data_IF_168156445226
#
_entry.id   IF_168156445226
#
_cell.length_a   1.000
_cell.length_b   1.000
_cell.length_c   1.000
_cell.angle_alpha   90.00
_cell.angle_beta   90.00
_cell.angle_gamma   90.00
#
_symmetry.space_group_name_H-M   'P 1'
#
loop_
_entity.id
_entity.type
_entity.pdbx_description
1 polymer ?
#
# COMPACT_ATOMS: atom_id res chain seq x y z
N UNK A 1 27.09 -10.24 -29.20
CA UNK A 1 26.86 -9.14 -28.10
C UNK A 1 28.08 -8.27 -27.54
N UNK A 2 28.64 -7.18 -27.76
CA UNK A 2 29.84 -6.88 -27.64
C UNK A 2 29.71 -5.37 -25.98
N UNK A 3 29.28 -6.06 -25.05
CA UNK A 3 29.40 -5.56 -23.97
C UNK A 3 30.58 -5.11 -23.13
N UNK A 4 31.86 -4.87 -23.59
CA UNK A 4 33.16 -4.57 -23.22
C UNK A 4 33.74 -3.12 -23.65
N UNK A 5 33.00 -2.32 -23.07
CA UNK A 5 33.79 -0.51 -23.08
C UNK A 5 33.32 0.11 -21.95
N UNK A 6 34.28 0.57 -21.25
CA UNK A 6 33.82 0.86 -20.37
C UNK A 6 33.07 2.28 -19.94
N UNK A 7 32.81 2.78 -21.09
CA UNK A 7 31.28 3.61 -21.52
C UNK A 7 30.14 2.97 -21.31
N UNK A 8 30.10 1.84 -21.67
CA UNK A 8 28.77 0.74 -21.65
C UNK A 8 28.54 0.68 -20.26
N UNK A 9 29.58 0.52 -19.16
CA UNK A 9 29.40 0.04 -17.85
C UNK A 9 29.19 1.49 -17.45
N UNK A 10 28.87 2.80 -17.14
CA UNK A 10 28.85 4.11 -16.90
C UNK A 10 27.50 4.16 -17.09
N UNK A 11 26.84 3.62 -18.64
CA UNK A 11 25.52 3.72 -18.75
C UNK A 11 24.33 3.01 -18.10
N UNK A 12 25.43 1.62 -17.58
CA UNK A 12 24.35 0.71 -17.06
C UNK A 12 24.15 1.20 -15.56
N UNK A 13 25.39 1.70 -14.84
CA UNK A 13 25.83 2.49 -13.57
C UNK A 13 24.42 3.21 -13.57
N UNK A 14 24.60 4.11 -14.44
CA UNK A 14 23.47 5.46 -14.28
C UNK A 14 21.69 4.49 -14.04
N UNK A 15 21.82 3.97 -14.91
CA UNK A 15 20.72 3.03 -15.39
C UNK A 15 20.09 2.13 -13.62
N UNK A 16 21.26 1.89 -13.51
CA UNK A 16 20.97 1.11 -12.10
C UNK A 16 21.04 1.99 -10.85
N UNK A 17 21.83 3.29 -11.04
CA UNK A 17 21.68 4.03 -9.92
C UNK A 17 19.91 4.86 -10.52
N UNK A 18 19.29 5.07 -10.97
CA UNK A 18 18.06 5.87 -11.27
C UNK A 18 17.53 4.85 -10.98
N UNK A 19 16.80 3.32 -11.38
CA UNK A 19 15.75 2.47 -11.08
C UNK A 19 15.72 1.94 -9.88
N UNK A 20 17.69 1.58 -9.54
CA UNK A 20 17.49 0.30 -8.53
C UNK A 20 18.07 1.04 -7.41
N UNK A 21 19.02 1.93 -6.95
CA UNK A 21 19.32 2.76 -6.02
C UNK A 21 18.50 4.13 -5.81
N UNK A 22 17.74 4.21 -7.24
CA UNK A 22 17.40 5.66 -7.53
C UNK A 22 16.09 5.97 -6.67
N UNK A 23 15.05 4.93 -5.92
CA UNK A 23 14.44 5.45 -5.20
C UNK A 23 13.48 3.87 -4.64
N UNK A 24 13.16 3.01 -5.72
CA UNK A 24 11.44 2.16 -5.91
C UNK A 24 11.82 0.88 -5.19
N UNK A 25 12.58 0.12 -6.22
CA UNK A 25 12.50 -1.94 -6.33
C UNK A 25 12.95 -1.80 -4.64
N UNK A 26 14.14 -1.66 -4.98
CA UNK A 26 15.64 -2.38 -3.93
C UNK A 26 14.84 -1.63 -2.54
N UNK A 27 14.93 -0.53 -2.58
CA UNK A 27 14.20 0.46 -1.22
C UNK A 27 13.25 -0.44 -0.52
N UNK A 28 11.63 -0.59 -1.41
CA UNK A 28 10.41 -1.07 -1.15
C UNK A 28 11.20 -2.57 -0.82
N UNK A 29 11.88 -3.19 -1.37
CA UNK A 29 12.62 -4.53 -1.22
C UNK A 29 12.98 -4.64 0.56
N UNK A 30 13.55 -3.96 0.77
CA UNK A 30 14.76 -3.53 1.82
C UNK A 30 13.46 -3.04 3.39
N UNK A 31 12.58 -2.05 2.59
CA UNK A 31 11.66 -1.27 3.92
C UNK A 31 10.56 -2.91 4.36
N UNK A 32 9.96 -3.41 3.18
CA UNK A 32 9.44 -4.46 3.51
C UNK A 32 10.56 -6.00 4.17
N UNK A 33 11.10 -6.10 4.09
CA UNK A 33 12.55 -7.31 4.75
C UNK A 33 12.50 -6.75 6.49
N UNK A 34 12.03 -5.81 6.66
CA UNK A 34 11.76 -4.63 7.73
C UNK A 34 11.61 -6.01 8.85
N UNK A 35 11.42 -6.44 10.12
CA UNK A 35 11.06 -6.80 11.32
C UNK A 35 9.87 -6.17 11.56
N UNK A 36 10.20 -4.92 11.80
CA UNK A 36 9.50 -3.92 12.51
C UNK A 36 7.82 -3.83 11.33
N UNK A 37 7.79 -3.78 10.16
CA UNK A 37 7.30 -2.98 9.16
C UNK A 37 5.75 -4.01 8.80
N UNK A 38 4.60 -3.50 8.83
CA UNK A 38 3.59 -4.50 8.35
C UNK A 38 3.03 -4.37 7.26
N UNK A 39 3.81 -5.90 6.74
CA UNK A 39 4.23 -5.68 5.21
C UNK A 39 2.79 -6.01 4.22
N UNK A 40 1.71 -6.77 5.41
CA UNK A 40 0.62 -6.99 4.67
C UNK A 40 -0.13 -5.95 3.72
N UNK A 41 -0.23 -4.70 4.75
CA UNK A 41 -1.10 -3.59 4.91
C UNK A 41 -0.46 -3.02 3.18
N UNK A 42 0.66 -3.29 2.47
CA UNK A 42 1.55 -2.12 2.01
C UNK A 42 2.00 -2.94 0.87
N UNK A 43 1.45 -4.36 0.66
CA UNK A 43 1.90 -5.15 -0.63
C UNK A 43 1.52 -4.00 -2.00
N UNK A 44 -0.56 -3.51 -2.16
CA UNK A 44 -0.90 -3.24 -3.31
C UNK A 44 -0.55 -1.25 -3.31
N UNK A 45 -0.66 -0.80 -2.50
CA UNK A 45 0.41 0.33 -2.46
C UNK A 45 1.65 0.72 -2.81
N UNK A 46 2.83 -0.55 -2.66
CA UNK A 46 3.75 -0.76 -2.89
C UNK A 46 3.80 -0.90 -4.37
N UNK A 47 3.05 -2.27 -4.79
CA UNK A 47 2.54 -2.65 -6.20
C UNK A 47 2.86 -1.42 -7.05
N UNK A 48 1.11 -0.28 -6.88
CA UNK A 48 1.43 0.70 -7.70
C UNK A 48 2.37 1.63 -7.62
N UNK A 49 3.22 1.51 -6.69
CA UNK A 49 3.98 3.22 -6.59
C UNK A 49 5.39 2.57 -7.45
N UNK A 50 5.38 1.20 -7.41
CA UNK A 50 6.66 0.49 -8.20
C UNK A 50 6.28 1.00 -9.87
N UNK A 51 4.77 0.51 -10.04
CA UNK A 51 4.33 0.59 -11.23
C UNK A 51 4.47 2.08 -11.81
N UNK A 52 3.81 3.30 -11.29
CA UNK A 52 3.36 4.41 -11.46
C UNK A 52 5.32 4.81 -11.48
N UNK A 53 6.33 4.29 -11.09
CA UNK A 53 7.62 4.90 -11.36
C UNK A 53 8.39 4.18 -12.40
N UNK A 54 8.12 3.10 -12.57
CA UNK A 54 8.42 2.23 -14.09
C UNK A 54 7.66 3.04 -15.00
N UNK A 55 6.01 3.55 -15.08
CA UNK A 55 5.37 3.96 -16.14
C UNK A 55 6.37 5.47 -16.48
N UNK A 56 6.66 6.28 -15.37
CA UNK A 56 7.45 7.42 -15.51
C UNK A 56 9.02 7.39 -16.21
N UNK A 57 9.52 6.72 -15.82
CA UNK A 57 10.64 5.45 -16.53
C UNK A 57 10.38 5.87 -17.64
N UNK A 58 9.87 5.25 -18.77
CA UNK A 58 9.39 4.83 -19.65
C UNK A 58 9.19 5.92 -20.72
N UNK A 59 8.52 6.98 -20.21
CA UNK A 59 8.47 8.23 -20.76
C UNK A 59 9.31 9.01 -20.62
N UNK A 60 10.71 8.86 -20.09
CA UNK A 60 11.78 9.10 -20.24
C UNK A 60 12.42 9.11 -21.76
N UNK A 61 12.42 10.32 -22.45
CA UNK A 61 13.27 10.15 -23.78
C UNK A 61 14.71 10.37 -23.86
N UNK A 62 15.46 10.73 -22.76
CA UNK A 62 16.97 10.42 -22.56
C UNK A 62 17.24 9.18 -22.59
N UNK A 63 16.24 8.16 -22.01
CA UNK A 63 16.89 6.68 -21.72
C UNK A 63 17.12 5.65 -22.96
N UNK A 64 18.30 5.45 -23.16
CA UNK A 64 18.35 4.27 -24.45
C UNK A 64 17.76 3.46 -24.72
N UNK A 65 17.27 2.63 -25.67
CA UNK A 65 16.41 2.19 -26.32
C UNK A 65 16.49 0.77 -25.56
N UNK A 66 17.30 0.16 -24.84
CA UNK A 66 17.74 -1.28 -24.20
C UNK A 66 16.96 -1.24 -23.25
N UNK A 67 16.94 0.05 -22.47
CA UNK A 67 16.51 0.03 -21.13
C UNK A 67 14.58 0.48 -21.37
N UNK A 68 14.49 0.62 -22.44
CA UNK A 68 13.03 0.63 -22.69
C UNK A 68 12.35 -0.75 -22.65
N UNK A 69 13.61 -1.77 -23.56
CA UNK A 69 12.88 -3.28 -23.44
C UNK A 69 12.91 -3.81 -21.78
N UNK A 70 13.66 -3.31 -20.79
CA UNK A 70 13.79 -4.11 -19.63
C UNK A 70 12.75 -3.42 -18.90
N UNK A 71 12.41 -2.16 -18.88
CA UNK A 71 11.09 -1.27 -18.20
C UNK A 71 9.83 -1.94 -18.54
N UNK A 72 9.99 -2.47 -19.71
CA UNK A 72 8.26 -2.81 -20.21
C UNK A 72 8.42 -4.67 -19.77
N UNK A 73 9.36 -5.29 -19.67
CA UNK A 73 9.56 -6.32 -19.18
C UNK A 73 9.51 -6.75 -17.76
N UNK A 74 10.07 -5.34 -16.67
CA UNK A 74 9.51 -5.39 -15.47
C UNK A 74 8.21 -4.93 -15.56
N UNK A 75 7.71 -3.96 -16.31
CA UNK A 75 6.08 -3.72 -15.64
C UNK A 75 5.20 -5.46 -15.96
N UNK A 76 5.61 -5.91 -17.32
CA UNK A 76 4.35 -7.22 -17.55
C UNK A 76 4.51 -7.94 -16.16
N UNK A 77 6.55 -7.54 -15.79
CA UNK A 77 6.04 -8.83 -14.61
C UNK A 77 5.61 -8.28 -13.24
N UNK A 78 5.66 -7.02 -12.56
CA UNK A 78 4.87 -5.99 -11.95
C UNK A 78 3.58 -6.25 -11.68
N UNK A 79 3.07 -5.87 -12.99
CA UNK A 79 1.13 -6.28 -12.98
C UNK A 79 0.78 -7.75 -13.18
N UNK A 80 1.51 -8.93 -13.50
CA UNK A 80 1.51 -10.14 -13.05
C UNK A 80 1.17 -10.43 -11.67
N UNK A 81 2.20 -9.74 -11.11
CA UNK A 81 2.08 -10.06 -9.31
C UNK A 81 1.18 -9.22 -8.55
N UNK A 82 0.38 -7.73 -9.25
CA UNK A 82 0.03 -7.13 -8.57
C UNK A 82 -1.46 -7.68 -8.68
N UNK A 83 -1.69 -7.96 -10.02
CA UNK A 83 -3.40 -8.96 -10.40
C UNK A 83 -3.30 -9.99 -9.42
N UNK A 84 -2.24 -10.72 -8.92
CA UNK A 84 -2.04 -11.82 -8.25
C UNK A 84 -2.16 -11.72 -6.34
N UNK A 85 -1.72 -10.21 -6.67
CA UNK A 85 -1.85 -9.70 -5.07
C UNK A 85 -3.66 -9.11 -4.36
N UNK A 86 -3.73 -8.47 -5.65
CA UNK A 86 -5.45 -7.80 -5.82
C UNK A 86 -6.54 -8.43 -5.64
N UNK A 87 -6.29 -10.22 -5.92
CA UNK A 87 -7.26 -10.99 -6.16
C UNK A 87 -6.89 -11.77 -4.82
N UNK A 88 -6.02 -11.82 -3.82
CA UNK A 88 -6.23 -11.96 -2.60
C UNK A 88 -7.24 -11.34 -1.38
N UNK A 89 -8.06 -11.58 -0.95
CA UNK A 89 -8.55 -10.69 0.05
C UNK A 89 -7.58 -10.84 1.03
N UNK A 90 -6.81 -11.30 1.57
CA UNK A 90 -5.75 -10.79 2.46
C UNK A 90 -5.22 -9.63 2.39
N UNK A 91 -4.66 -9.13 1.31
CA UNK A 91 -3.96 -8.26 1.18
C UNK A 91 -4.54 -6.70 0.74
N UNK A 92 -6.25 -7.43 0.23
CA UNK A 92 -7.17 -6.08 0.02
C UNK A 92 -8.03 -5.72 1.47
N UNK A 93 -8.16 -6.75 2.58
CA UNK A 93 -8.74 -6.85 4.06
C UNK A 93 -7.60 -5.81 4.85
N UNK A 94 -6.22 -6.18 4.51
CA UNK A 94 -4.83 -5.59 5.27
C UNK A 94 -4.83 -3.87 4.92
N UNK A 95 -5.12 -3.82 3.37
CA UNK A 95 -5.14 -2.28 3.17
C UNK A 95 -5.75 -1.64 3.48
N UNK A 96 -7.36 -2.53 3.55
CA UNK A 96 -8.72 -1.62 4.33
C UNK A 96 -8.41 -0.90 5.45
N UNK A 97 -7.71 -2.35 6.53
CA UNK A 97 -7.10 -1.83 7.52
C UNK A 97 -6.89 -0.97 8.10
N UNK A 98 -5.83 -0.69 6.88
CA UNK A 98 -4.93 0.70 7.39
C UNK A 98 -5.55 2.01 7.47
N UNK A 99 -5.53 2.57 8.52
CA UNK A 99 -6.06 3.37 9.02
C UNK A 99 -6.24 5.20 7.91
N UNK A 100 -4.70 4.98 7.36
CA UNK A 100 -4.55 5.97 6.07
C UNK A 100 -5.20 5.62 4.97
N UNK A 101 -5.38 4.27 5.03
CA UNK A 101 -5.63 3.82 3.44
C UNK A 101 -7.39 3.81 2.98
N UNK A 102 -7.68 3.29 4.32
CA UNK A 102 -9.17 2.44 4.31
C UNK A 102 -9.47 2.35 2.48
N UNK A 103 -11.08 2.49 3.00
CA UNK A 103 -11.85 2.40 1.18
C UNK A 103 -11.30 3.42 0.22
N UNK A 104 -10.53 4.24 0.92
CA UNK A 104 -10.20 5.81 0.13
C UNK A 104 -8.95 5.24 -1.23
N UNK A 105 -8.34 4.21 -0.68
CA UNK A 105 -7.09 3.93 -1.63
C UNK A 105 -7.67 3.21 -2.67
N UNK A 106 -8.94 2.16 -2.28
CA UNK A 106 -9.49 1.58 -3.56
C UNK A 106 -10.12 2.61 -4.31
N UNK A 107 -10.86 3.27 -3.85
CA UNK A 107 -11.97 4.74 -4.94
C UNK A 107 -11.29 5.31 -5.71
N UNK A 108 -9.59 5.40 -5.58
CA UNK A 108 -8.64 6.30 -6.81
C UNK A 108 -8.54 5.88 -7.84
N UNK A 109 -8.48 4.25 -7.83
CA UNK A 109 -8.29 3.29 -8.98
C UNK A 109 -9.20 3.22 -9.65
N UNK A 110 -10.32 2.57 -9.34
CA UNK A 110 -11.81 2.24 -9.94
C UNK A 110 -12.84 2.25 -9.22
N UNK A 111 -14.03 2.48 -9.51
CA UNK A 111 -14.92 2.46 -8.67
C UNK A 111 -15.55 1.09 -8.48
N UNK A 112 -15.57 0.05 -9.10
CA UNK A 112 -15.65 -1.11 -8.48
C UNK A 112 -14.78 -1.83 -7.44
N UNK A 113 -13.67 -1.63 -7.61
CA UNK A 113 -12.52 -2.07 -6.63
C UNK A 113 -13.05 -1.71 -5.20
N UNK A 114 -13.76 -0.13 -5.26
CA UNK A 114 -13.89 0.04 -3.75
C UNK A 114 -15.12 -0.94 -3.30
N UNK A 115 -16.29 -1.08 -4.19
CA UNK A 115 -17.42 -1.78 -3.88
C UNK A 115 -16.67 -3.12 -3.43
N UNK A 116 -15.89 -3.57 -4.03
CA UNK A 116 -15.83 -5.27 -4.06
C UNK A 116 -14.76 -5.43 -2.77
N UNK A 117 -14.16 -4.21 -2.13
CA UNK A 117 -13.03 -4.00 -1.23
C UNK A 117 -13.82 -3.59 0.38
N UNK A 118 -15.47 -3.40 -0.06
CA UNK A 118 -15.98 -2.47 1.03
C UNK A 118 -17.19 -4.10 1.22
N UNK A 119 -18.10 -4.65 0.84
CA UNK A 119 -18.28 -5.81 0.56
C UNK A 119 -17.68 -6.82 1.04
N UNK A 120 -16.50 -6.81 1.16
CA UNK A 120 -15.66 -8.13 1.30
C UNK A 120 -14.88 -7.67 2.70
N UNK A 121 -14.69 -6.72 3.01
CA UNK A 121 -14.82 -5.85 4.29
C UNK A 121 -15.82 -6.60 5.31
N UNK A 122 -16.64 -5.96 5.29
CA UNK A 122 -18.28 -6.05 5.68
C UNK A 122 -18.43 -7.80 5.82
N UNK A 123 -18.14 -8.49 5.29
CA UNK A 123 -18.54 -10.24 5.21
C UNK A 123 -17.41 -10.47 6.38
N UNK A 124 -16.32 -9.99 6.12
CA UNK A 124 -15.37 -10.45 7.28
C UNK A 124 -15.48 -9.79 8.79
N UNK A 125 -16.19 -9.12 8.81
CA UNK A 125 -16.38 -8.16 10.06
C UNK A 125 -17.36 -8.67 10.75
N UNK A 126 -18.38 -9.11 9.79
CA UNK A 126 -19.37 -10.13 10.40
C UNK A 126 -18.92 -11.40 10.66
N UNK A 127 -18.51 -12.42 9.97
CA UNK A 127 -18.07 -13.22 10.37
C UNK A 127 -16.95 -13.20 11.69
N UNK A 128 -16.21 -12.36 11.37
CA UNK A 128 -15.31 -11.82 13.20
C UNK A 128 -16.18 -11.71 13.91
N UNK A 129 -17.22 -10.39 14.42
CA UNK A 129 -17.92 -10.30 15.44
C UNK A 129 -19.17 -11.40 16.03
N UNK A 130 -19.35 -12.58 14.92
CA UNK A 130 -20.35 -13.74 14.91
C UNK A 130 -18.89 -14.80 16.13
N UNK A 131 -18.07 -14.75 15.50
CA UNK A 131 -17.00 -15.95 16.46
C UNK A 131 -16.56 -15.47 17.01
N UNK A 132 -16.33 -14.03 17.76
CA UNK A 132 -15.78 -13.96 19.23
C UNK A 132 -17.10 -13.47 20.19
N UNK A 133 -16.83 -14.11 21.49
CA UNK A 133 -17.93 -14.15 22.12
C UNK A 133 -18.02 -12.75 23.00
N UNK A 134 -18.91 -12.15 23.01
CA UNK A 134 -18.86 -10.48 23.70
C UNK A 134 -18.30 -11.03 25.41
N UNK A 135 -17.19 -10.83 25.69
CA UNK A 135 -16.90 -11.10 27.00
C UNK A 135 -15.25 -11.25 26.98
N UNK A 136 -14.31 -11.50 25.73
CA UNK A 136 -12.77 -12.24 25.79
C UNK A 136 -12.37 -10.63 26.21
N UNK A 137 -12.10 -9.91 27.70
CA UNK A 137 -10.77 -8.94 27.42
C UNK A 137 -9.54 -9.25 26.92
N UNK A 138 -9.44 -8.41 25.77
CA UNK A 138 -8.49 -8.51 24.58
C UNK A 138 -6.97 -9.40 25.41
N UNK A 139 -6.65 -10.47 24.33
CA UNK A 139 -5.45 -10.82 24.95
C UNK A 139 -4.45 -9.67 23.88
N UNK A 140 -3.70 -8.71 24.28
CA UNK A 140 -2.62 -7.65 24.16
C UNK A 140 -1.90 -8.34 23.54
N UNK A 141 -1.48 -8.04 21.81
CA UNK A 141 0.00 -8.99 21.20
C UNK A 141 0.88 -8.04 22.27
N UNK A 142 2.22 -9.54 22.13
CA UNK A 142 3.44 -8.79 22.73
C UNK A 142 3.93 -7.81 22.33
N UNK A 143 4.34 -6.10 22.82
CA UNK A 143 5.01 -4.96 21.90
C UNK A 143 6.27 -5.49 21.18
N UNK A 144 6.47 -5.15 20.31
CA UNK A 144 7.66 -5.28 19.59
C UNK A 144 8.99 -4.23 20.06
N UNK A 145 9.75 -4.91 19.79
CA UNK A 145 11.32 -3.53 20.24
C UNK A 145 10.83 -2.14 19.33
N UNK A 146 11.44 -1.44 20.02
CA UNK A 146 11.53 -0.06 19.00
C UNK A 146 13.00 -0.46 18.50
N UNK A 147 13.05 -0.07 16.81
CA UNK A 147 14.33 -0.30 16.43
C UNK A 147 14.12 1.65 15.37
N UNK A 148 15.18 2.30 16.06
CA UNK A 148 15.52 3.68 15.12
C UNK A 148 16.28 3.25 14.06
N UNK A 149 15.30 3.38 12.57
CA UNK A 149 15.66 3.27 11.41
C UNK A 149 15.41 4.56 10.61
N UNK A 150 16.61 5.34 9.55
CA UNK A 150 16.37 6.51 9.11
C UNK A 150 15.06 6.94 7.92
N UNK A 151 14.33 7.70 8.65
CA UNK A 151 12.79 7.99 8.75
C UNK A 151 12.57 8.97 6.77
N UNK A 152 13.61 9.70 6.86
CA UNK A 152 13.70 10.23 5.42
C UNK A 152 13.04 10.36 4.34
N UNK A 153 13.41 8.44 3.56
CA UNK A 153 13.07 8.66 2.76
C UNK A 153 11.89 7.55 2.38
N UNK A 154 11.30 6.74 3.51
CA UNK A 154 9.79 6.55 3.72
C UNK A 154 9.09 7.64 3.63
N UNK A 155 9.22 9.08 4.17
CA UNK A 155 8.46 10.01 4.00
C UNK A 155 8.78 10.75 3.09
N UNK A 156 10.13 10.76 2.06
CA UNK A 156 9.68 10.92 0.63
C UNK A 156 9.16 10.06 -0.55
N UNK A 157 8.91 8.97 -0.40
CA UNK A 157 8.15 7.53 -0.90
C UNK A 157 6.65 8.22 -0.86
N UNK A 158 6.02 8.22 0.36
CA UNK A 158 4.90 7.98 1.14
C UNK A 158 4.41 9.75 0.41
N UNK A 159 4.99 11.10 0.22
CA UNK A 159 4.70 11.86 -0.45
C UNK A 159 4.21 11.95 -1.57
N UNK A 160 5.69 11.04 -2.21
CA UNK A 160 4.98 10.72 -3.74
C UNK A 160 3.91 9.91 -4.00
N UNK A 161 3.03 8.94 -3.39
CA UNK A 161 1.79 8.90 -3.58
C UNK A 161 1.07 9.20 -3.28
N UNK A 162 0.00 9.62 -4.46
CA UNK A 162 -1.02 10.27 -4.15
C UNK A 162 -1.85 10.54 -2.88
N UNK A 163 -1.50 11.48 -2.06
CA UNK A 163 -1.90 11.73 -0.66
C UNK A 163 -2.71 13.32 -1.53
N UNK A 164 -3.98 13.01 -2.19
CA UNK A 164 -4.94 14.22 -2.14
C UNK A 164 -5.47 13.83 -1.07
N UNK A 165 -5.60 14.59 0.34
CA UNK A 165 -6.73 15.05 1.22
C UNK A 165 -7.39 15.98 0.60
N UNK A 166 -8.47 16.19 0.03
CA UNK A 166 -9.33 17.44 -0.70
C UNK A 166 -10.45 16.45 -1.77
N UNK A 167 -11.82 15.68 -0.67
CA UNK A 167 -13.05 15.87 -2.04
C UNK A 167 -13.74 15.13 -0.90
N UNK A 168 -14.15 15.76 0.52
CA UNK A 168 -15.30 15.44 1.61
C UNK A 168 -16.34 15.82 0.18
N UNK A 169 -16.60 14.96 -0.40
CA UNK A 169 -18.42 14.93 -0.72
C UNK A 169 -18.58 13.52 -0.90
N UNK A 170 -20.29 13.30 -0.93
CA UNK A 170 -20.57 11.60 -0.90
C UNK A 170 -20.60 11.09 0.16
N UNK A 171 -21.79 10.25 0.94
CA UNK A 171 -23.03 10.50 0.47
C UNK A 171 -24.12 10.17 2.06
N UNK A 172 -24.81 10.89 2.45
CA UNK A 172 -26.01 10.91 3.39
C UNK A 172 -26.85 9.61 2.94
N UNK A 173 -26.47 8.93 3.98
CA UNK A 173 -27.55 7.43 4.47
C UNK A 173 -28.30 7.36 5.59
N UNK A 174 -29.08 7.74 6.17
CA UNK A 174 -29.55 7.81 7.28
C UNK A 174 -30.51 6.31 7.25
N UNK A 175 -29.81 5.24 7.71
CA UNK A 175 -30.44 4.12 8.16
C UNK A 175 -30.06 3.67 9.92
N UNK A 176 -31.88 3.42 10.92
CA UNK A 176 -31.59 2.61 11.77
C UNK A 176 -30.53 0.98 11.97
N UNK A 177 -29.53 0.90 12.85
CA UNK A 177 -29.17 -0.36 12.79
C UNK A 177 -27.98 -0.23 14.14
N UNK A 178 -28.18 -1.43 15.14
CA UNK A 178 -27.44 -2.09 15.70
C UNK A 178 -26.00 -1.51 15.97
N UNK A 179 -25.56 -1.41 17.32
CA UNK A 179 -24.52 -1.23 16.92
C UNK A 179 -23.05 -1.75 16.74
N UNK A 180 -23.43 -2.91 15.84
CA UNK A 180 -22.59 -3.38 15.25
C UNK A 180 -22.50 -2.18 13.87
N UNK A 181 -23.58 -1.77 13.20
CA UNK A 181 -23.08 -1.17 12.08
C UNK A 181 -22.68 0.47 12.45
N UNK A 182 -22.76 0.76 13.43
CA UNK A 182 -22.10 1.65 14.64
C UNK A 182 -21.10 2.07 14.69
N UNK A 183 -20.04 1.05 14.67
CA UNK A 183 -18.67 0.53 14.52
C UNK A 183 -18.28 0.22 13.08
N UNK A 184 -19.02 0.24 12.11
CA UNK A 184 -18.28 0.16 10.65
C UNK A 184 -18.60 1.01 9.95
N UNK A 185 -19.47 1.96 10.09
CA UNK A 185 -19.80 3.15 9.66
C UNK A 185 -18.91 3.93 10.26
N UNK A 186 -18.69 3.85 11.70
CA UNK A 186 -17.77 4.78 12.17
C UNK A 186 -15.96 4.92 11.37
N UNK A 187 -15.86 3.68 11.17
CA UNK A 187 -14.95 3.24 10.78
C UNK A 187 -14.22 3.76 8.93
N UNK A 188 -15.86 3.74 8.17
CA UNK A 188 -15.62 4.33 6.76
C UNK A 188 -15.55 5.85 6.86
N UNK A 189 -16.53 6.39 7.92
CA UNK A 189 -16.41 7.95 7.97
C UNK A 189 -14.88 8.63 8.25
N UNK A 190 -14.36 7.74 8.35
CA UNK A 190 -13.02 8.38 8.67
C UNK A 190 -12.72 8.96 9.81
N UNK A 191 -13.37 8.50 11.00
CA UNK A 191 -13.42 8.98 12.30
C UNK A 191 -12.29 8.05 12.96
N UNK A 192 -11.22 8.83 13.82
CA UNK A 192 -10.40 8.74 14.46
C UNK A 192 -9.38 9.01 13.83
N UNK A 193 -9.31 9.82 12.86
CA UNK A 193 -8.28 10.44 11.65
C UNK A 193 -7.17 9.13 10.82
N UNK A 194 -6.14 10.12 10.44
CA UNK A 194 -5.51 9.21 9.40
C UNK A 194 -4.04 8.24 10.14
N UNK A 195 -3.99 8.30 11.29
CA UNK A 195 -3.02 7.62 12.48
C UNK A 195 -1.55 7.59 11.65
N UNK A 196 -0.54 7.21 12.20
CA UNK A 196 0.73 7.24 11.81
C UNK A 196 1.06 6.12 10.68
N UNK A 197 1.25 6.39 9.85
CA UNK A 197 1.68 5.62 8.58
C UNK A 197 2.51 4.20 8.48
N UNK A 198 3.39 4.51 9.25
CA UNK A 198 4.60 3.95 9.79
C UNK A 198 4.22 2.52 10.84
N UNK A 199 3.30 2.88 11.48
CA UNK A 199 2.62 2.37 12.79
C UNK A 199 1.27 2.20 12.53
N UNK A 200 0.44 1.51 12.14
CA UNK A 200 -1.03 1.55 11.91
C UNK A 200 -1.50 0.31 12.84
N UNK A 201 -0.83 -0.24 13.66
CA UNK A 201 -0.95 -0.95 14.70
C UNK A 201 -0.71 0.01 15.74
N UNK A 202 -0.40 0.98 16.20
CA UNK A 202 -0.60 2.24 17.27
C UNK A 202 -1.62 2.70 17.37
N UNK A 203 -2.19 3.05 15.94
CA UNK A 203 -3.84 3.28 15.71
C UNK A 203 -4.92 2.36 16.53
N UNK A 204 -4.49 1.16 16.28
CA UNK A 204 -5.51 0.09 16.43
C UNK A 204 -5.54 -0.43 18.01
N UNK A 205 -4.57 0.42 18.93
CA UNK A 205 -4.48 0.39 20.45
C UNK A 205 -4.94 1.46 21.21
N UNK A 206 -5.48 2.49 20.42
CA UNK A 206 -6.09 3.49 21.45
C UNK A 206 -7.53 3.45 21.38
N UNK A 207 -7.95 2.46 20.44
CA UNK A 207 -9.67 2.01 20.52
C UNK A 207 -9.65 0.28 20.60
#
# INVERSE_FOLDING_TARGET
>A
MRWRTGQSWNKLKNFLRSVFYGTTIIYITNLMSHVDMPTLLFVLPMYRHMEKKLQTLKKDLTLPPVFSTAINAGLLKLNKYYDLAHTNQFYVIATVCHPTFRLNWFGKHHSDEYQQAKALFEHVYESYSQAVPVGSNGVSPRKPKKTSGNDKLFESLWNEMPSDSEDESLLDIQGSSSQTSDELERYFSGEGGQGEMKKPLQWWKVF
#
